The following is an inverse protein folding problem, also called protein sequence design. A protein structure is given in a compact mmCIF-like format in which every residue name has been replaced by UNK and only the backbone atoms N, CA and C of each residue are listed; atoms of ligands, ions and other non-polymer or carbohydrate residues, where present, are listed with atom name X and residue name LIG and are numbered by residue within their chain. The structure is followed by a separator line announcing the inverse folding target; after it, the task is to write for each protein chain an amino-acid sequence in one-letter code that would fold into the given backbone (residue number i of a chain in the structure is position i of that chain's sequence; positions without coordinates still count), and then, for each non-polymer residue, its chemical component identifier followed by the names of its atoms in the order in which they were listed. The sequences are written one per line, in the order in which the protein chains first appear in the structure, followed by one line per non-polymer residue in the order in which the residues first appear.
data_IF_880524826172
#
_entry.id   IF_880524826172
#
_cell.length_a   1.000
_cell.length_b   1.000
_cell.length_c   1.000
_cell.angle_alpha   90.00
_cell.angle_beta   90.00
_cell.angle_gamma   90.00
#
_symmetry.space_group_name_H-M   'P 1'
#
loop_
_entity.id
_entity.type
_entity.pdbx_description
1 polymer ?
#
# COMPACT_ATOMS: atom_id res chain seq x y z
N UNK A 1 11.82 -65.01 -36.55
CA UNK A 1 10.96 -65.21 -37.86
C UNK A 1 10.22 -63.54 -38.26
N UNK A 2 10.58 -63.10 -39.10
CA UNK A 2 10.25 -61.02 -38.96
C UNK A 2 10.21 -61.49 -40.01
N UNK A 3 9.10 -60.96 -40.76
CA UNK A 3 8.25 -60.83 -42.37
C UNK A 3 8.66 -59.20 -42.25
N UNK A 4 9.42 -58.93 -43.35
CA UNK A 4 9.47 -57.68 -43.90
C UNK A 4 8.23 -57.39 -44.72
N UNK A 5 6.95 -56.66 -44.09
CA UNK A 5 6.11 -55.90 -44.45
C UNK A 5 6.50 -54.94 -46.00
N UNK A 6 6.73 -55.15 -47.11
CA UNK A 6 7.23 -53.88 -47.88
C UNK A 6 5.70 -53.45 -48.83
N UNK A 7 5.86 -52.02 -48.32
CA UNK A 7 4.97 -50.97 -48.72
C UNK A 7 5.35 -50.22 -49.91
N UNK A 8 4.23 -50.69 -51.28
CA UNK A 8 4.42 -50.65 -52.62
C UNK A 8 4.08 -49.38 -53.07
N UNK A 9 4.87 -48.92 -53.97
CA UNK A 9 5.41 -47.36 -54.07
C UNK A 9 4.69 -46.51 -54.67
N UNK A 10 3.19 -46.84 -54.84
CA UNK A 10 2.42 -45.79 -54.89
C UNK A 10 1.58 -45.42 -53.75
N UNK A 11 2.32 -45.47 -52.77
CA UNK A 11 1.64 -44.72 -51.91
C UNK A 11 2.35 -43.86 -50.89
N UNK A 12 4.16 -43.41 -51.83
CA UNK A 12 4.89 -42.45 -51.40
C UNK A 12 4.79 -41.22 -52.12
N UNK A 13 3.94 -41.53 -53.01
CA UNK A 13 3.37 -39.74 -54.00
C UNK A 13 3.12 -38.91 -53.76
N UNK A 14 2.09 -39.77 -52.55
CA UNK A 14 0.27 -39.28 -51.95
C UNK A 14 1.08 -37.91 -50.93
N UNK A 15 1.63 -38.48 -50.13
CA UNK A 15 2.10 -37.76 -48.95
C UNK A 15 3.07 -36.65 -49.63
N UNK A 16 3.26 -36.46 -50.81
CA UNK A 16 4.33 -35.26 -51.11
C UNK A 16 3.55 -33.99 -51.55
N UNK A 17 1.82 -34.21 -51.89
CA UNK A 17 1.00 -33.38 -52.46
C UNK A 17 0.09 -32.83 -51.15
N UNK A 18 0.27 -33.23 -49.50
CA UNK A 18 -1.02 -33.14 -49.18
C UNK A 18 0.15 -31.18 -47.87
N UNK A 19 1.61 -32.12 -48.19
CA UNK A 19 2.22 -31.21 -47.47
C UNK A 19 3.04 -29.63 -48.38
N UNK A 20 2.39 -29.50 -49.43
CA UNK A 20 2.72 -28.21 -50.42
C UNK A 20 1.73 -27.44 -50.16
N UNK A 21 0.10 -27.68 -49.47
CA UNK A 21 -0.99 -26.69 -49.38
C UNK A 21 -1.02 -26.08 -48.31
N UNK A 22 0.07 -26.14 -47.29
CA UNK A 22 -0.28 -25.53 -46.31
C UNK A 22 0.22 -24.33 -45.67
N UNK A 23 1.20 -23.95 -46.79
CA UNK A 23 1.99 -22.52 -46.81
C UNK A 23 1.93 -21.14 -47.26
N UNK A 24 0.23 -21.08 -47.67
CA UNK A 24 0.33 -19.76 -48.10
C UNK A 24 -1.09 -19.16 -47.21
N UNK A 25 -1.63 -19.20 -46.11
CA UNK A 25 -2.35 -17.88 -45.73
C UNK A 25 -1.65 -16.87 -45.41
N UNK A 26 -1.76 -15.72 -45.66
CA UNK A 26 -1.61 -14.11 -45.83
C UNK A 26 -1.24 -14.41 -44.40
N UNK A 27 -0.02 -14.41 -43.92
CA UNK A 27 -0.17 -13.59 -42.61
C UNK A 27 -0.54 -12.28 -42.52
N UNK A 28 -2.12 -11.56 -43.08
CA UNK A 28 -2.65 -10.40 -42.74
C UNK A 28 -2.01 -9.59 -41.66
N UNK A 29 -1.24 -8.67 -41.24
CA UNK A 29 -0.14 -8.10 -40.18
C UNK A 29 -1.60 -7.88 -39.84
N UNK A 30 -2.02 -8.09 -38.85
CA UNK A 30 -2.70 -7.54 -37.05
C UNK A 30 -1.55 -6.85 -36.53
N UNK A 31 -0.46 -6.89 -37.07
CA UNK A 31 0.26 -5.75 -36.31
C UNK A 31 0.78 -4.64 -36.30
N UNK A 32 0.23 -4.03 -37.51
CA UNK A 32 -0.01 -2.99 -38.03
C UNK A 32 -1.20 -1.86 -37.40
N UNK A 33 -2.29 -2.62 -36.82
CA UNK A 33 -3.51 -2.26 -36.06
C UNK A 33 -3.15 -1.62 -34.44
N UNK A 34 -1.84 -2.40 -33.66
CA UNK A 34 -1.75 -2.01 -32.35
C UNK A 34 -0.55 -0.80 -32.26
N UNK A 35 -0.09 -0.31 -33.81
CA UNK A 35 1.22 0.55 -33.58
C UNK A 35 0.39 1.81 -33.89
N UNK A 36 -0.44 2.02 -33.39
CA UNK A 36 -1.29 3.96 -33.59
C UNK A 36 -1.73 4.21 -32.36
N UNK A 37 -1.19 4.11 -31.20
CA UNK A 37 -1.52 4.42 -29.55
C UNK A 37 -0.76 5.38 -29.29
N UNK A 38 0.43 5.96 -30.40
CA UNK A 38 1.45 7.22 -29.94
C UNK A 38 0.91 8.20 -30.19
N UNK A 39 -0.12 8.87 -31.05
CA UNK A 39 -0.39 10.04 -31.51
C UNK A 39 -1.91 10.42 -30.48
N UNK A 40 -2.00 9.57 -28.85
CA UNK A 40 -3.29 10.46 -28.00
C UNK A 40 -1.82 10.85 -27.36
N UNK A 41 -2.55 12.47 -27.10
CA UNK A 41 -2.56 13.37 -26.44
C UNK A 41 -2.18 12.81 -25.09
N UNK A 42 -0.97 13.11 -24.49
CA UNK A 42 -0.90 12.80 -22.95
C UNK A 42 -1.63 13.20 -21.89
N UNK A 43 -2.58 12.18 -21.59
CA UNK A 43 -4.21 12.45 -20.86
C UNK A 43 -3.57 13.64 -19.38
N UNK A 44 -4.41 14.07 -19.14
CA UNK A 44 -3.49 15.19 -17.55
C UNK A 44 -3.16 14.22 -16.56
N UNK A 45 -1.91 14.52 -15.92
CA UNK A 45 -1.79 13.54 -14.74
C UNK A 45 -2.62 14.08 -13.34
N UNK A 46 -3.34 13.47 -12.83
CA UNK A 46 -3.76 13.66 -11.45
C UNK A 46 -2.94 13.43 -10.26
N UNK A 47 -3.17 14.76 -9.67
CA UNK A 47 -2.99 14.32 -8.26
C UNK A 47 -3.76 14.70 -7.38
N UNK A 48 -3.26 13.41 -6.39
CA UNK A 48 -4.58 13.83 -4.96
C UNK A 48 -4.14 13.95 -3.91
N UNK A 49 -3.89 15.03 -2.83
CA UNK A 49 -3.41 15.99 -2.14
C UNK A 49 -4.49 15.58 -0.53
N UNK A 50 -4.22 14.75 0.28
CA UNK A 50 -4.83 14.40 1.36
C UNK A 50 -4.57 15.20 2.62
N UNK A 51 -5.60 15.84 2.96
CA UNK A 51 -5.41 16.80 4.26
C UNK A 51 -5.26 16.09 5.52
N UNK A 52 -4.39 16.93 6.89
CA UNK A 52 -4.47 16.07 7.83
C UNK A 52 -5.92 16.42 8.69
N UNK A 53 -6.53 15.57 9.96
CA UNK A 53 -7.68 16.07 10.44
C UNK A 53 -8.11 14.99 11.09
N UNK A 54 -7.13 14.05 11.69
CA UNK A 54 -7.69 12.52 12.72
C UNK A 54 -8.78 12.22 12.40
N UNK A 55 -9.88 12.01 13.19
CA UNK A 55 -11.16 10.83 12.39
C UNK A 55 -11.76 11.66 11.37
N UNK A 56 -11.49 12.95 10.98
CA UNK A 56 -12.25 13.54 9.92
C UNK A 56 -11.67 13.23 8.64
N UNK A 57 -10.62 12.61 8.50
CA UNK A 57 -9.70 12.53 7.81
C UNK A 57 -9.91 10.92 6.56
N UNK A 58 -10.92 9.91 7.68
CA UNK A 58 -11.66 9.15 7.31
C UNK A 58 -12.86 9.69 5.99
N UNK A 59 -12.93 10.50 5.67
CA UNK A 59 -13.66 11.63 4.74
C UNK A 59 -12.94 11.56 3.38
N UNK A 60 -11.92 11.53 3.19
CA UNK A 60 -10.83 10.99 1.70
C UNK A 60 -11.20 9.95 1.35
N UNK A 61 -11.48 8.55 2.19
CA UNK A 61 -12.07 7.26 1.33
C UNK A 61 -12.97 6.97 0.47
N UNK A 62 -13.96 8.15 0.85
CA UNK A 62 -15.25 8.63 -0.13
C UNK A 62 -14.84 9.11 -0.99
N UNK A 63 -13.80 10.13 -1.19
CA UNK A 63 -13.13 10.64 -2.34
C UNK A 63 -12.39 9.42 -2.91
N UNK A 64 -11.83 8.67 -2.54
CA UNK A 64 -10.91 7.80 -3.39
C UNK A 64 -11.84 6.96 -3.90
N UNK A 65 -13.05 6.73 -3.25
CA UNK A 65 -14.40 5.26 -3.56
C UNK A 65 -14.76 6.59 -4.96
N UNK A 66 -15.28 7.52 -5.05
CA UNK A 66 -15.61 8.32 -6.30
C UNK A 66 -14.68 8.52 -6.94
N UNK A 67 -13.24 8.66 -7.07
CA UNK A 67 -12.38 8.54 -7.86
C UNK A 67 -12.28 7.13 -9.21
N UNK A 68 -11.82 6.29 -7.94
CA UNK A 68 -12.26 4.61 -8.50
C UNK A 68 -13.80 4.35 -9.31
N UNK A 69 -14.77 4.68 -8.42
CA UNK A 69 -16.25 4.58 -9.70
C UNK A 69 -16.25 5.25 -11.01
N UNK A 70 -15.55 6.82 -10.62
CA UNK A 70 -15.77 7.10 -12.11
C UNK A 70 -14.24 7.02 -13.12
N UNK A 71 -13.42 5.97 -12.92
CA UNK A 71 -12.47 4.99 -13.29
C UNK A 71 -11.38 6.34 -13.47
N UNK A 72 -10.62 7.73 -12.73
CA UNK A 72 -10.50 8.60 -12.60
C UNK A 72 -8.87 7.36 -11.76
N UNK A 73 -7.65 7.87 -13.21
CA UNK A 73 -6.86 7.26 -12.54
C UNK A 73 -5.70 8.44 -11.90
N UNK A 74 -5.15 7.92 -10.65
CA UNK A 74 -4.73 8.65 -9.80
C UNK A 74 -2.81 8.28 -10.56
N UNK A 75 -2.07 9.45 -10.45
CA UNK A 75 -0.98 9.36 -10.67
C UNK A 75 0.44 9.88 -9.77
N UNK A 76 -0.36 10.26 -8.66
CA UNK A 76 0.81 10.70 -7.63
C UNK A 76 -0.59 10.76 -6.62
N UNK A 77 -0.04 10.61 -5.14
CA UNK A 77 -0.89 10.43 -3.86
C UNK A 77 -0.17 11.32 -3.53
N UNK A 78 -0.23 12.26 -2.26
CA UNK A 78 0.77 13.07 -1.43
C UNK A 78 -0.58 13.30 -0.05
N UNK A 79 0.24 13.16 1.11
CA UNK A 79 -0.82 13.44 2.33
C UNK A 79 -0.60 14.30 3.58
N UNK A 80 -0.69 14.39 4.79
CA UNK A 80 -0.35 14.64 6.26
C UNK A 80 -1.29 14.01 6.91
N UNK A 81 -0.67 13.11 7.90
CA UNK A 81 -1.60 12.98 9.27
C UNK A 81 -2.12 11.90 8.51
N UNK A 82 -3.52 12.06 9.27
CA UNK A 82 -4.94 10.89 8.53
C UNK A 82 -4.78 10.52 7.35
N UNK A 83 -4.73 11.67 6.41
CA UNK A 83 -4.10 11.57 4.95
C UNK A 83 -3.11 11.52 4.28
N UNK A 84 -2.08 11.08 5.35
CA UNK A 84 -0.93 10.38 4.82
C UNK A 84 -0.49 9.05 5.11
N UNK A 85 -1.43 8.62 6.27
CA UNK A 85 -2.03 7.41 6.26
C UNK A 85 -2.94 6.88 5.41
N UNK A 86 -4.08 7.08 5.22
CA UNK A 86 -5.17 6.90 3.78
C UNK A 86 -4.51 6.79 2.32
N UNK A 87 -3.43 7.75 2.66
CA UNK A 87 -2.70 7.92 1.01
C UNK A 87 -1.38 7.41 1.08
N UNK A 88 -1.04 7.15 1.75
CA UNK A 88 -0.24 5.54 1.65
C UNK A 88 -0.74 4.09 1.73
N UNK A 89 -1.98 3.69 2.24
CA UNK A 89 -2.25 2.39 1.58
C UNK A 89 -2.66 2.48 0.57
N UNK A 90 -3.60 3.50 -0.36
CA UNK A 90 -4.06 3.95 -1.34
C UNK A 90 -2.92 3.83 -2.50
N UNK A 91 -1.84 4.52 -2.03
CA UNK A 91 -0.90 4.31 -2.91
C UNK A 91 -0.24 2.62 -2.81
N UNK A 92 -0.27 2.10 -1.88
CA UNK A 92 0.28 0.75 -1.67
C UNK A 92 -0.43 -0.17 -3.09
N UNK A 93 -1.23 0.38 -3.31
CA UNK A 93 -2.45 -0.25 -4.23
C UNK A 93 -3.73 -1.05 -3.44
N UNK A 94 -4.01 -0.68 -2.16
CA UNK A 94 -5.22 -1.24 -1.93
C UNK A 94 -6.14 -0.31 -1.97
N UNK A 95 -7.92 -1.37 -2.74
CA UNK A 95 -8.71 -0.22 -2.79
C UNK A 95 -9.52 0.96 -1.52
N UNK A 96 -10.45 1.89 -2.05
CA UNK A 96 -10.65 2.86 -1.20
C UNK A 96 -11.86 1.58 0.01
N UNK A 97 -12.48 0.58 -0.71
CA UNK A 97 -13.46 -0.20 0.00
C UNK A 97 -12.62 -1.04 1.37
N UNK A 98 -11.29 -1.36 0.66
CA UNK A 98 -10.15 -2.51 1.44
C UNK A 98 -9.43 -1.71 2.76
N UNK A 99 -9.51 -0.18 2.35
CA UNK A 99 -8.86 1.11 3.11
C UNK A 99 -9.96 1.07 4.12
N UNK A 100 -11.25 1.39 3.99
CA UNK A 100 -12.52 1.46 4.64
C UNK A 100 -12.75 0.37 5.64
N UNK A 101 -12.64 -0.82 5.15
CA UNK A 101 -12.92 -2.27 5.83
C UNK A 101 -11.81 -1.86 6.87
N UNK A 102 -10.60 -1.95 7.01
CA UNK A 102 -9.26 -2.11 7.39
C UNK A 102 -9.26 -1.08 8.45
N UNK A 103 -9.62 0.45 8.16
CA UNK A 103 -10.03 1.86 9.08
C UNK A 103 -10.47 1.32 10.18
N UNK A 104 -11.74 0.79 10.16
CA UNK A 104 -12.71 0.49 11.18
C UNK A 104 -12.59 -0.58 11.68
N UNK A 105 -11.34 -1.60 11.62
CA UNK A 105 -10.68 -2.56 12.43
C UNK A 105 -9.57 -2.07 13.72
N UNK A 106 -9.39 -0.57 13.59
CA UNK A 106 -8.21 -0.40 14.11
C UNK A 106 -8.28 0.30 15.22
N UNK A 107 -7.48 0.04 16.51
CA UNK A 107 -8.36 0.52 17.51
C UNK A 107 -7.52 1.96 17.84
N UNK A 108 -7.65 3.14 17.17
CA UNK A 108 -7.43 4.43 17.50
C UNK A 108 -6.95 5.10 18.73
N UNK A 109 -8.47 4.50 19.61
CA UNK A 109 -8.21 5.04 20.90
C UNK A 109 -6.98 4.53 22.00
N UNK A 110 -6.57 3.49 21.33
CA UNK A 110 -5.55 2.59 22.09
C UNK A 110 -4.07 3.41 21.55
N UNK A 111 -4.13 3.57 20.23
CA UNK A 111 -2.50 4.75 19.66
C UNK A 111 -2.78 6.13 20.35
N UNK A 112 -3.61 6.71 20.86
CA UNK A 112 -3.60 7.83 21.63
C UNK A 112 -3.47 7.82 23.43
N UNK A 113 -3.27 6.61 24.01
CA UNK A 113 -3.00 6.24 24.99
C UNK A 113 -1.55 5.67 24.93
N UNK A 114 -0.58 6.23 25.27
CA UNK A 114 0.60 5.63 25.86
C UNK A 114 0.56 4.48 27.36
N UNK A 115 -0.71 4.19 27.48
CA UNK A 115 -0.36 3.73 28.86
C UNK A 115 -0.67 1.89 28.50
N UNK A 116 -0.29 1.59 29.17
CA UNK A 116 -0.63 -0.06 28.72
C UNK A 116 -2.06 -0.57 29.80
N UNK A 117 -3.03 -1.26 29.35
CA UNK A 117 -4.12 -1.67 30.06
C UNK A 117 -3.78 -1.99 31.33
N UNK A 118 -4.33 -1.65 32.40
CA UNK A 118 -4.59 -1.63 33.51
C UNK A 118 -4.38 -3.25 34.20
N UNK A 119 -5.06 -4.24 32.92
CA UNK A 119 -5.31 -5.49 33.06
C UNK A 119 -4.12 -6.21 32.68
N UNK A 120 -2.84 -5.34 32.40
CA UNK A 120 -1.70 -6.10 31.40
C UNK A 120 -0.17 -5.43 32.98
N UNK A 121 -0.81 -4.45 33.77
CA UNK A 121 0.25 -4.17 33.90
C UNK A 121 0.54 -4.56 35.35
N UNK A 122 2.04 -4.93 36.25
CA UNK A 122 2.17 -5.49 37.23
C UNK A 122 1.35 -5.18 38.37
N UNK A 123 1.58 -5.66 39.56
CA UNK A 123 0.31 -5.62 40.66
C UNK A 123 0.67 -4.43 41.09
N UNK A 124 2.17 -4.59 41.51
CA UNK A 124 3.18 -3.09 41.94
C UNK A 124 2.93 -1.93 41.40
N UNK A 125 2.77 -2.29 39.89
CA UNK A 125 2.41 -0.99 39.49
C UNK A 125 0.85 -0.40 39.23
N UNK A 126 0.65 -1.29 39.64
CA UNK A 126 -1.46 -0.89 39.81
C UNK A 126 -1.36 0.11 41.03
N UNK A 127 -0.71 -0.35 42.65
CA UNK A 127 -0.65 -0.25 43.68
C UNK A 127 -0.38 0.77 43.46
N UNK A 128 1.26 1.39 43.33
CA UNK A 128 1.81 2.46 43.13
C UNK A 128 0.56 3.43 42.69
N UNK A 129 0.14 3.45 41.65
CA UNK A 129 -0.86 4.54 40.72
C UNK A 129 -2.32 4.77 41.73
N UNK A 130 -2.76 3.70 42.33
CA UNK A 130 -3.69 3.73 43.37
C UNK A 130 -3.15 4.70 44.68
N UNK A 131 -1.71 4.58 45.05
CA UNK A 131 -1.25 5.40 46.07
C UNK A 131 -1.42 6.80 45.85
N UNK A 132 -0.72 6.95 44.20
CA UNK A 132 -0.15 8.44 43.98
C UNK A 132 -1.47 8.89 42.80
N UNK A 133 -2.36 9.72 42.92
CA UNK A 133 -3.04 10.23 42.02
C UNK A 133 -2.59 11.81 40.96
N UNK A 134 -1.12 11.85 41.28
CA UNK A 134 -0.18 12.39 39.88
C UNK A 134 0.11 11.80 39.61
N UNK A 135 0.74 10.86 38.89
CA UNK A 135 2.40 9.81 37.98
C UNK A 135 2.83 11.24 37.07
N UNK A 136 3.87 12.07 37.34
CA UNK A 136 4.77 12.14 36.37
C UNK A 136 5.80 11.70 36.84
N UNK A 137 6.07 10.91 35.31
CA UNK A 137 7.80 9.94 34.89
C UNK A 137 8.42 11.24 34.95
N UNK A 138 9.06 11.32 36.14
CA UNK A 138 10.59 12.01 36.36
C UNK A 138 11.45 10.98 36.25
N UNK A 139 12.72 11.00 34.63
CA UNK A 139 13.55 10.46 34.94
C UNK A 139 14.84 11.08 35.34
N UNK A 140 15.69 10.24 35.75
CA UNK A 140 16.94 11.02 36.24
C UNK A 140 18.22 10.64 35.53
N UNK A 141 18.87 11.26 34.53
CA UNK A 141 19.94 11.17 33.52
C UNK A 141 21.45 12.21 34.31
N UNK A 142 22.00 11.69 34.77
CA UNK A 142 23.34 12.24 34.81
C UNK A 142 23.27 13.45 35.83
N UNK A 143 22.43 13.09 37.16
CA UNK A 143 21.89 13.86 38.35
C UNK A 143 20.71 15.31 37.49
N UNK A 144 20.66 15.51 36.80
CA UNK A 144 19.33 16.38 36.29
C UNK A 144 17.83 15.36 36.25
N UNK A 145 17.28 16.21 36.63
CA UNK A 145 15.97 15.78 36.80
C UNK A 145 15.43 15.91 35.29
N UNK A 146 15.01 15.31 34.79
CA UNK A 146 14.10 15.63 33.36
C UNK A 146 12.44 15.17 33.75
N UNK A 147 11.34 15.98 32.86
CA UNK A 147 10.83 15.62 32.68
C UNK A 147 10.09 15.14 31.52
N UNK A 148 9.44 14.11 30.93
CA UNK A 148 9.02 13.74 30.07
C UNK A 148 8.21 14.69 28.83
N UNK A 149 9.56 14.43 27.51
CA UNK A 149 9.14 15.24 26.27
C UNK A 149 7.62 15.89 25.82
N UNK A 150 6.49 15.01 26.26
CA UNK A 150 5.64 15.54 25.77
C UNK A 150 4.32 14.63 26.31
N UNK A 151 3.17 14.68 26.60
CA UNK A 151 2.24 13.66 27.59
C UNK A 151 1.72 12.48 26.55
N UNK A 152 2.05 12.85 25.42
CA UNK A 152 2.15 11.44 24.21
C UNK A 152 3.50 11.03 23.62
N UNK A 153 4.09 10.04 23.88
CA UNK A 153 5.29 9.31 23.37
C UNK A 153 5.00 8.70 22.11
N UNK A 154 3.68 8.37 21.77
CA UNK A 154 3.27 7.63 20.20
C UNK A 154 3.87 6.63 19.97
N UNK A 155 4.11 5.83 21.37
CA UNK A 155 5.00 4.52 20.77
C UNK A 155 3.38 3.90 20.54
N UNK A 156 2.53 3.98 21.42
CA UNK A 156 1.21 2.57 21.18
C UNK A 156 0.34 3.57 19.38
N UNK A 157 1.10 4.99 18.88
CA UNK A 157 0.51 5.17 18.44
C UNK A 157 1.17 4.65 16.89
N UNK A 158 2.71 4.05 16.97
CA UNK A 158 3.72 3.84 16.36
C UNK A 158 3.68 2.54 16.52
N UNK A 159 2.86 1.53 17.45
CA UNK A 159 2.62 0.22 16.93
C UNK A 159 1.28 -0.17 16.15
N UNK A 160 0.47 0.54 16.33
CA UNK A 160 -0.79 0.53 15.65
C UNK A 160 -0.40 1.14 14.39
N UNK A 161 0.32 1.89 13.77
CA UNK A 161 0.69 2.14 12.32
C UNK A 161 1.76 0.83 11.70
N UNK A 162 2.76 0.40 12.52
CA UNK A 162 3.55 -0.94 12.21
C UNK A 162 2.32 -2.34 11.88
N UNK A 163 1.73 -2.70 12.90
CA UNK A 163 0.73 -3.71 13.34
C UNK A 163 -0.09 -3.52 11.37
N UNK A 164 -0.50 -2.52 10.93
CA UNK A 164 -1.38 -1.85 10.15
C UNK A 164 -1.13 -1.86 8.49
N UNK A 165 0.42 -1.75 8.89
CA UNK A 165 1.72 -1.49 7.23
C UNK A 165 2.41 -2.71 7.21
N UNK A 166 2.50 -3.86 8.45
CA UNK A 166 3.69 -4.78 8.40
C UNK A 166 3.77 -5.73 7.64
N UNK A 167 2.52 -5.95 6.90
CA UNK A 167 2.73 -6.43 5.63
C UNK A 167 3.19 -6.35 4.24
N UNK A 168 3.32 -5.13 4.33
CA UNK A 168 3.59 -4.15 2.91
C UNK A 168 5.22 -4.79 3.17
N UNK A 169 5.72 -5.22 1.88
CA UNK A 169 7.10 -5.34 1.46
C UNK A 169 8.07 -4.09 1.79
N UNK A 170 9.19 -4.31 1.44
CA UNK A 170 10.56 -3.51 2.07
C UNK A 170 10.04 -2.84 0.29
N UNK A 171 10.66 -1.27 0.50
CA UNK A 171 10.26 -0.38 -0.21
C UNK A 171 11.68 0.46 -0.57
N UNK A 172 12.82 0.23 -1.39
CA UNK A 172 13.54 1.19 -1.21
C UNK A 172 13.42 2.79 -1.25
N UNK A 173 12.32 3.26 -2.15
CA UNK A 173 11.57 4.81 -2.04
C UNK A 173 10.54 3.96 -2.35
N UNK A 174 9.34 5.28 -2.10
CA UNK A 174 8.19 5.74 -1.95
C UNK A 174 7.66 6.05 -3.79
N UNK A 175 8.82 5.86 -4.95
CA UNK A 175 8.15 5.69 -5.84
C UNK A 175 8.08 4.63 -6.57
N UNK A 176 8.49 3.27 -5.62
CA UNK A 176 8.36 2.14 -5.90
C UNK A 176 7.11 1.29 -5.49
N UNK A 177 5.63 2.31 -5.44
CA UNK A 177 4.66 2.16 -4.53
C UNK A 177 3.98 1.83 -5.76
N UNK A 178 2.62 1.17 -6.03
CA UNK A 178 1.70 1.18 -7.24
C UNK A 178 1.42 2.87 -7.70
N UNK A 179 1.28 3.86 -6.39
CA UNK A 179 1.13 4.73 -7.18
C UNK A 179 2.03 5.74 -6.58
N UNK A 180 3.26 6.16 -7.12
CA UNK A 180 3.98 7.38 -6.19
C UNK A 180 3.26 8.36 -5.12
N UNK A 181 4.22 8.09 -4.25
CA UNK A 181 3.71 8.91 -2.93
C UNK A 181 4.12 9.70 -2.36
N UNK A 182 3.71 10.75 -1.43
CA UNK A 182 4.64 11.24 -0.71
C UNK A 182 3.53 11.67 0.47
N UNK A 183 4.72 12.27 1.85
CA UNK A 183 3.97 12.73 2.93
C UNK A 183 4.92 13.24 3.74
N UNK A 184 4.16 14.91 4.25
CA UNK A 184 4.69 15.70 4.95
C UNK A 184 4.48 15.10 6.29
N UNK A 185 5.81 15.87 6.95
CA UNK A 185 6.36 15.51 8.25
C UNK A 185 7.18 16.99 8.75
N UNK A 186 6.86 17.34 10.19
CA UNK A 186 7.95 18.56 10.59
C UNK A 186 8.70 17.95 11.31
N UNK A 187 10.37 18.41 11.01
CA UNK A 187 11.36 17.96 11.81
C UNK A 187 11.47 19.00 12.74
N UNK A 188 11.37 18.59 14.46
CA UNK A 188 11.37 18.80 15.62
C UNK A 188 13.02 19.60 15.79
N UNK A 189 13.57 18.88 15.44
CA UNK A 189 15.16 19.70 15.41
C UNK A 189 15.85 20.45 14.81
N UNK A 190 15.16 20.28 13.62
CA UNK A 190 15.61 21.56 12.68
C UNK A 190 14.69 22.69 12.71
N UNK A 191 13.24 22.94 13.12
CA UNK A 191 12.26 23.46 12.75
C UNK A 191 11.78 23.46 11.45
N UNK A 192 12.16 22.82 10.57
CA UNK A 192 11.50 22.19 9.17
C UNK A 192 10.38 22.29 8.86
#
# INVERSE_FOLDING_TARGET
MFKKLLLSPSTRHFALWVSAFLITTPSVSLANSLAKTDDLEPRPKVAVVLAGGGAKGAAHIGVLKALEEMQIPVDIVTGTSMGAYVGGLYATGMSADEIESFIYTVDWSSGYRDRVDRSQRRVRDKEYEDRYQINTDLGLRFGEVRAPTGVVQGQNMLRVLRETTGNLGRFDSFDDLAIPYRSVATDILALE
#
